data_IF_781833280089
#
_entry.id   IF_781833280089
#
_cell.length_a   1.000
_cell.length_b   1.000
_cell.length_c   1.000
_cell.angle_alpha   90.00
_cell.angle_beta   90.00
_cell.angle_gamma   90.00
#
_symmetry.space_group_name_H-M   'P 1'
#
loop_
_entity.id
_entity.type
_entity.pdbx_description
1 polymer ?
#
# COMPACT_ATOMS: atom_id res chain seq x y z
N UNK A 1 3.56 -3.07 -36.00
CA UNK A 1 2.83 -3.51 -36.47
C UNK A 1 1.64 -3.34 -34.99
N UNK A 2 0.97 -4.17 -35.30
CA UNK A 2 -0.09 -4.72 -34.40
C UNK A 2 0.27 -4.60 -33.12
N UNK A 3 1.48 -4.83 -32.95
CA UNK A 3 2.69 -4.46 -31.38
C UNK A 3 2.52 -3.12 -31.28
N UNK A 4 2.34 -2.13 -32.43
CA UNK A 4 2.15 -0.95 -31.69
C UNK A 4 0.68 -0.77 -31.06
N UNK A 5 -0.38 -1.22 -31.43
CA UNK A 5 -2.04 -1.24 -30.63
C UNK A 5 -1.48 -1.68 -29.13
N UNK A 6 -0.86 -1.32 -28.49
CA UNK A 6 -0.84 -1.62 -26.79
C UNK A 6 -2.49 -1.85 -26.56
N UNK A 7 -2.24 -2.75 -26.06
CA UNK A 7 -3.82 -3.46 -25.03
C UNK A 7 -3.90 -2.73 -23.77
N UNK A 8 -4.68 -2.15 -24.22
CA UNK A 8 -4.99 -1.24 -22.16
C UNK A 8 -5.75 -2.81 -21.79
N UNK A 9 -6.58 -3.63 -22.22
CA UNK A 9 -6.43 -4.66 -20.89
C UNK A 9 -6.09 -5.32 -20.02
N UNK A 10 -6.16 -5.52 -19.06
CA UNK A 10 -4.76 -6.28 -17.92
C UNK A 10 -4.95 -7.59 -18.68
N UNK A 11 -3.88 -8.06 -19.18
CA UNK A 11 -3.44 -9.57 -19.65
C UNK A 11 -3.17 -10.39 -18.61
N UNK A 12 -3.59 -10.33 -17.94
CA UNK A 12 -3.06 -11.76 -16.27
C UNK A 12 -4.72 -12.46 -16.57
N UNK A 13 -4.68 -13.60 -15.82
CA UNK A 13 -5.91 -13.73 -15.77
C UNK A 13 -6.47 -13.64 -13.84
N UNK A 14 -7.95 -14.07 -13.97
CA UNK A 14 -8.46 -13.08 -13.27
C UNK A 14 -8.17 -14.36 -12.06
N UNK A 15 -7.83 -15.35 -11.41
CA UNK A 15 -6.65 -15.69 -10.45
C UNK A 15 -6.12 -15.21 -10.13
N UNK A 16 -5.14 -14.82 -11.27
CA UNK A 16 -3.93 -14.21 -10.63
C UNK A 16 -3.92 -13.08 -10.02
N UNK A 17 -4.48 -12.36 -10.85
CA UNK A 17 -5.05 -10.54 -10.53
C UNK A 17 -5.80 -10.80 -9.03
N UNK A 18 -7.07 -11.69 -9.19
CA UNK A 18 -7.85 -12.03 -7.72
C UNK A 18 -6.95 -12.22 -6.56
N UNK A 19 -6.10 -12.97 -6.76
CA UNK A 19 -5.12 -13.65 -5.70
C UNK A 19 -4.08 -12.63 -4.94
N UNK A 20 -3.70 -11.60 -6.37
CA UNK A 20 -2.61 -10.94 -5.99
C UNK A 20 -3.04 -9.84 -4.69
N UNK A 21 -4.63 -9.15 -5.14
CA UNK A 21 -5.02 -8.72 -4.56
C UNK A 21 -5.49 -8.78 -3.29
N UNK A 22 -5.80 -10.61 -2.76
CA UNK A 22 -5.93 -10.65 -1.55
C UNK A 22 -4.60 -11.26 -0.87
N UNK A 23 -3.56 -11.10 -1.16
CA UNK A 23 -2.32 -11.16 -1.12
C UNK A 23 -1.73 -9.91 -0.08
N UNK A 24 -2.24 -9.09 -0.88
CA UNK A 24 -1.73 -7.86 -0.63
C UNK A 24 -2.64 -7.24 0.57
N UNK A 25 -4.26 -7.36 0.55
CA UNK A 25 -5.14 -7.20 1.76
C UNK A 25 -4.82 -8.10 2.67
N UNK A 26 -4.37 -8.86 2.78
CA UNK A 26 -3.47 -10.03 3.75
C UNK A 26 -2.37 -9.11 4.45
N UNK A 27 -1.13 -8.87 3.67
CA UNK A 27 -0.35 -8.25 4.21
C UNK A 27 -0.99 -6.71 5.03
N UNK A 28 -1.95 -6.33 4.68
CA UNK A 28 -2.68 -5.11 5.12
C UNK A 28 -3.16 -5.42 6.30
N UNK A 29 -4.19 -6.46 6.20
CA UNK A 29 -4.93 -7.00 7.52
C UNK A 29 -3.89 -7.53 8.78
N UNK A 30 -2.87 -7.71 8.56
CA UNK A 30 -1.74 -8.64 9.30
C UNK A 30 -0.98 -6.98 10.13
N UNK A 31 -1.08 -5.92 9.15
CA UNK A 31 -0.76 -4.77 9.73
C UNK A 31 -1.57 -3.82 10.89
N UNK A 32 -3.10 -4.41 10.17
CA UNK A 32 -4.02 -3.67 11.24
C UNK A 32 -4.16 -4.19 12.47
N UNK A 33 -3.98 -5.96 12.37
CA UNK A 33 -4.11 -6.58 13.58
C UNK A 33 -2.69 -6.33 14.65
N UNK A 34 -1.67 -6.21 13.77
CA UNK A 34 -0.49 -5.73 14.90
C UNK A 34 -0.99 -4.56 15.70
N UNK A 35 -1.44 -3.33 15.02
CA UNK A 35 -1.61 -2.38 15.40
C UNK A 35 -2.39 -2.43 16.59
N UNK A 36 -3.93 -2.74 16.30
CA UNK A 36 -4.75 -2.89 17.03
C UNK A 36 -4.93 -3.58 18.31
N UNK A 37 -3.63 -4.45 17.97
CA UNK A 37 -3.36 -5.83 19.48
C UNK A 37 -2.07 -4.44 20.25
N UNK A 38 -1.46 -3.84 19.72
CA UNK A 38 -0.31 -3.27 20.55
C UNK A 38 -0.42 -3.41 21.61
N UNK A 39 -0.85 -2.51 21.85
CA UNK A 39 -0.77 -2.43 23.81
C UNK A 39 -1.42 -3.51 24.56
N UNK A 40 -1.98 -4.42 24.12
CA UNK A 40 -1.64 -6.13 24.76
C UNK A 40 -0.68 -6.49 24.39
N UNK A 41 0.12 -6.14 23.51
CA UNK A 41 1.38 -7.03 23.13
C UNK A 41 2.56 -5.87 23.54
N UNK A 42 2.59 -5.40 23.82
CA UNK A 42 3.71 -4.40 24.96
C UNK A 42 3.46 -4.15 25.81
N UNK A 43 4.42 -3.70 26.49
CA UNK A 43 4.66 -3.33 28.08
C UNK A 43 5.28 -2.05 28.43
N UNK A 44 4.66 -1.11 27.62
CA UNK A 44 5.21 0.33 28.24
C UNK A 44 4.14 1.29 28.86
N UNK A 45 4.52 2.02 29.42
CA UNK A 45 3.25 2.55 30.65
C UNK A 45 2.80 3.57 29.86
N UNK A 46 3.16 4.57 28.72
CA UNK A 46 1.87 5.66 28.02
C UNK A 46 2.33 4.94 26.54
N UNK A 47 1.15 5.24 25.58
CA UNK A 47 1.25 5.26 24.50
C UNK A 47 0.55 6.53 23.03
N UNK A 48 1.60 6.68 22.40
CA UNK A 48 0.87 7.67 21.53
C UNK A 48 0.42 6.86 19.94
N UNK A 49 -0.14 6.87 19.50
CA UNK A 49 -0.68 6.32 18.16
C UNK A 49 -0.90 7.98 17.16
N UNK A 50 -0.01 7.42 16.30
CA UNK A 50 -0.70 8.54 15.27
C UNK A 50 -0.31 7.76 13.41
N UNK A 51 -1.51 7.33 13.67
CA UNK A 51 -1.32 5.95 12.22
C UNK A 51 -2.50 6.38 11.38
N UNK A 52 -2.11 6.48 10.05
CA UNK A 52 -2.92 6.75 8.75
C UNK A 52 -3.76 5.51 8.77
N UNK A 53 -4.61 5.58 7.95
CA UNK A 53 -5.44 4.45 7.97
C UNK A 53 -4.63 3.57 6.39
N UNK A 54 -5.41 2.30 6.72
CA UNK A 54 -4.52 1.17 6.32
C UNK A 54 -5.57 0.83 4.58
N UNK A 55 -5.04 0.87 3.88
CA UNK A 55 -6.15 0.45 2.59
C UNK A 55 -5.47 0.60 0.99
N UNK A 56 -5.93 0.36 0.18
CA UNK A 56 -5.31 0.41 -0.98
C UNK A 56 -6.58 0.77 -2.04
N UNK A 57 -6.01 1.16 -3.42
CA UNK A 57 -7.09 1.00 -4.53
C UNK A 57 -6.49 -0.49 -5.26
N UNK A 58 -7.27 -1.33 -5.13
CA UNK A 58 -6.57 -2.42 -6.22
C UNK A 58 -6.48 -2.65 -7.51
N UNK A 59 -7.39 -1.23 -8.09
CA UNK A 59 -7.04 -1.12 -9.69
C UNK A 59 -5.34 -0.06 -9.84
N UNK A 60 -4.83 0.31 -8.59
CA UNK A 60 -3.55 0.71 -8.29
C UNK A 60 -2.86 -0.58 -8.44
N UNK A 61 -3.47 -1.30 -7.70
CA UNK A 61 -2.18 -2.46 -7.24
C UNK A 61 -2.33 -3.07 -9.01
N UNK A 62 -3.14 -3.80 -9.09
CA UNK A 62 -3.02 -4.39 -10.57
C UNK A 62 -2.30 -3.72 -11.61
N UNK A 63 -2.52 -2.37 -11.58
CA UNK A 63 -1.73 -1.50 -12.77
C UNK A 63 -0.42 -1.37 -12.74
N UNK A 64 -0.12 -1.06 -11.53
CA UNK A 64 0.93 -1.31 -11.05
C UNK A 64 2.25 -2.68 -11.45
N UNK A 65 1.41 -3.37 -11.08
CA UNK A 65 2.31 -4.92 -11.13
C UNK A 65 1.78 -5.50 -12.99
N UNK A 66 0.94 -4.79 -13.63
CA UNK A 66 1.30 -5.26 -15.20
C UNK A 66 1.78 -4.29 -15.85
N UNK A 67 2.04 -3.08 -15.28
CA UNK A 67 3.00 -1.92 -16.28
C UNK A 67 4.13 -2.47 -15.74
N UNK A 68 4.54 -2.69 -14.09
CA UNK A 68 6.25 -3.50 -13.61
C UNK A 68 6.74 -4.74 -14.41
N UNK A 69 6.07 -5.24 -14.61
CA UNK A 69 5.92 -6.15 -15.05
C UNK A 69 6.34 -6.53 -16.81
N UNK A 70 5.42 -5.50 -17.14
CA UNK A 70 5.40 -4.93 -18.60
C UNK A 70 4.49 -6.07 -19.39
N UNK A 71 3.65 -6.49 -18.60
CA UNK A 71 2.93 -7.84 -19.28
C UNK A 71 1.98 -8.66 -18.47
N UNK A 72 1.83 -10.02 -19.21
CA UNK A 72 0.92 -10.62 -18.29
C UNK A 72 1.94 -11.23 -17.08
N UNK A 73 1.25 -11.64 -16.00
CA UNK A 73 2.51 -12.43 -14.45
C UNK A 73 0.96 -13.39 -14.29
N UNK A 74 1.69 -13.91 -13.42
CA UNK A 74 1.55 -15.33 -12.52
C UNK A 74 1.69 -14.50 -10.88
N UNK A 75 1.13 -15.22 -10.00
CA UNK A 75 1.23 -14.72 -8.33
C UNK A 75 2.44 -14.75 -7.90
N UNK A 76 2.68 -16.54 -8.13
CA UNK A 76 4.43 -16.41 -7.94
C UNK A 76 5.80 -15.19 -8.34
N UNK A 77 5.14 -14.90 -9.85
CA UNK A 77 6.23 -14.35 -10.58
C UNK A 77 6.31 -12.78 -8.95
N UNK A 78 5.04 -12.24 -8.74
CA UNK A 78 5.07 -10.69 -8.53
C UNK A 78 4.77 -10.81 -6.92
N UNK A 79 5.46 -11.76 -6.50
CA UNK A 79 5.35 -12.37 -5.00
C UNK A 79 6.47 -10.87 -4.43
N UNK A 80 7.35 -11.05 -4.81
CA UNK A 80 8.76 -9.40 -4.71
C UNK A 80 8.32 -8.48 -4.45
N UNK A 81 7.38 -8.18 -5.69
CA UNK A 81 6.93 -7.24 -6.12
C UNK A 81 5.62 -6.37 -4.99
N UNK A 82 5.46 -7.88 -4.54
CA UNK A 82 4.12 -6.90 -3.45
C UNK A 82 4.64 -6.68 -2.61
N UNK A 83 6.05 -7.83 -1.78
CA UNK A 83 6.59 -7.08 -0.63
C UNK A 83 7.21 -5.76 -1.27
N UNK A 84 7.74 -5.40 -2.20
CA UNK A 84 8.61 -4.03 -2.34
C UNK A 84 7.11 -2.85 -2.43
N UNK A 85 6.19 -3.23 -2.45
CA UNK A 85 5.05 -2.17 -2.75
C UNK A 85 4.81 -2.02 -1.49
N UNK A 86 4.67 -3.27 -0.74
CA UNK A 86 3.90 -2.71 0.82
C UNK A 86 5.00 -2.07 1.83
N UNK A 87 6.46 -2.70 1.42
CA UNK A 87 7.75 -1.73 2.32
C UNK A 87 7.42 -0.79 2.07
N UNK A 88 7.39 0.02 0.79
CA UNK A 88 7.55 1.42 0.36
C UNK A 88 6.11 2.22 0.93
N UNK A 89 4.71 1.70 0.49
CA UNK A 89 3.49 2.44 1.15
C UNK A 89 3.79 2.37 2.24
N UNK A 90 3.62 1.35 3.40
CA UNK A 90 3.65 1.72 4.81
C UNK A 90 5.02 1.62 5.63
N UNK A 91 4.98 2.84 6.42
CA UNK A 91 6.33 3.49 7.17
C UNK A 91 5.68 3.22 8.72
N UNK A 92 6.34 2.37 9.35
CA UNK A 92 5.91 1.97 10.43
C UNK A 92 7.15 2.41 11.49
N UNK A 93 6.94 3.25 12.47
CA UNK A 93 7.80 4.05 13.38
C UNK A 93 7.41 3.18 14.84
N UNK A 94 8.16 2.66 15.62
CA UNK A 94 8.13 2.87 17.02
C UNK A 94 9.38 3.30 17.90
N UNK A 95 8.86 4.37 18.76
CA UNK A 95 10.10 4.89 19.34
C UNK A 95 9.97 4.74 21.03
N UNK A 96 10.43 4.57 21.87
CA UNK A 96 10.38 4.51 23.16
C UNK A 96 11.53 6.01 24.03
N UNK A 97 10.72 6.44 24.45
CA UNK A 97 10.93 7.61 25.71
C UNK A 97 11.07 6.61 27.19
N UNK A 98 12.44 7.71 27.82
CA UNK A 98 12.10 7.39 29.07
C UNK A 98 11.78 8.39 29.68
N UNK A 99 11.16 8.52 30.75
CA UNK A 99 11.30 9.69 31.43
C UNK A 99 11.14 9.43 33.30
N UNK A 100 12.13 9.93 33.75
CA UNK A 100 12.22 9.97 34.99
C UNK A 100 10.97 10.52 35.92
N UNK A 101 10.41 10.16 36.46
CA UNK A 101 9.29 9.99 37.45
C UNK A 101 9.66 10.50 39.16
N UNK A 102 9.04 10.85 39.78
CA UNK A 102 9.15 10.66 41.26
C UNK A 102 8.00 10.46 41.56
N UNK A 103 7.87 9.28 42.92
CA UNK A 103 6.55 9.26 43.62
C UNK A 103 6.51 9.74 44.49
N UNK A 104 5.59 9.84 45.70
CA UNK A 104 5.09 10.35 46.62
C UNK A 104 6.16 10.52 47.68
N UNK A 105 7.04 9.50 47.93
CA UNK A 105 7.95 9.57 48.75
C UNK A 105 9.39 10.29 48.35
N UNK A 106 9.36 10.46 47.20
CA UNK A 106 10.01 11.62 46.22
C UNK A 106 11.65 10.72 46.04
N UNK A 107 10.85 9.38 45.03
CA UNK A 107 12.15 8.17 45.02
C UNK A 107 11.76 8.11 43.11
N UNK A 108 12.85 8.21 42.85
CA UNK A 108 12.82 7.73 41.65
C UNK A 108 12.22 6.94 40.75
N UNK A 109 11.61 6.85 39.52
CA UNK A 109 11.33 5.83 39.06
C UNK A 109 11.49 5.99 36.76
N UNK A 110 11.37 5.26 36.58
CA UNK A 110 11.42 5.04 34.96
C UNK A 110 9.74 5.43 34.60
N UNK A 111 9.47 6.23 33.35
CA UNK A 111 8.33 6.27 32.84
C UNK A 111 8.25 5.86 31.66
N UNK A 112 8.44 4.75 30.90
CA UNK A 112 8.48 4.43 29.40
C UNK A 112 7.11 5.05 28.68
N UNK A 113 7.52 5.71 27.47
CA UNK A 113 6.28 6.36 26.69
C UNK A 113 6.87 5.61 25.35
N UNK A 114 5.90 5.02 24.72
CA UNK A 114 6.21 4.73 23.31
C UNK A 114 5.20 5.74 22.70
N UNK A 115 6.04 5.89 21.43
CA UNK A 115 4.96 6.47 20.32
C UNK A 115 5.08 5.33 18.96
N UNK A 116 4.21 5.45 18.46
CA UNK A 116 3.73 4.39 17.12
C UNK A 116 3.24 5.18 16.25
N UNK A 117 3.55 5.79 15.12
CA UNK A 117 3.86 5.90 13.85
C UNK A 117 3.72 5.43 12.83
N UNK A 118 2.35 5.70 12.43
CA UNK A 118 2.44 4.74 10.68
C UNK A 118 1.74 5.42 9.68
N UNK A 119 2.99 5.92 8.54
CA UNK A 119 2.78 6.11 7.75
C UNK A 119 2.19 5.74 6.18
N UNK A 120 0.99 5.77 5.78
CA UNK A 120 0.86 5.62 3.90
C UNK A 120 1.02 6.08 3.17
N UNK A 121 1.78 5.94 2.53
CA UNK A 121 2.40 6.91 1.17
C UNK A 121 1.72 6.84 0.22
N UNK A 122 0.35 6.23 0.12
CA UNK A 122 -0.43 5.80 -1.15
C UNK A 122 0.10 5.04 -2.38
N UNK A 123 -0.01 3.62 -2.47
CA UNK A 123 0.46 3.50 -3.72
C UNK A 123 0.54 4.07 -5.39
N UNK A 124 -0.62 4.50 -5.27
CA UNK A 124 -0.69 5.33 -6.80
C UNK A 124 0.56 6.64 -7.05
N UNK A 125 1.36 6.69 -5.47
CA UNK A 125 2.88 7.87 -5.27
C UNK A 125 3.81 7.29 -5.72
N UNK A 126 3.68 5.38 -5.69
CA UNK A 126 4.48 5.20 -5.80
C UNK A 126 5.54 4.77 -7.49
N UNK A 127 4.78 4.72 -8.60
CA UNK A 127 4.63 4.33 -9.89
C UNK A 127 6.00 5.53 -10.25
N UNK A 128 5.85 6.81 -10.25
CA UNK A 128 7.10 7.71 -10.47
C UNK A 128 8.34 7.18 -9.97
N UNK A 129 8.54 7.01 -9.17
CA UNK A 129 9.51 6.35 -8.25
C UNK A 129 10.48 4.92 -8.80
N UNK A 130 9.85 4.04 -9.05
CA UNK A 130 9.80 2.65 -9.11
C UNK A 130 10.19 2.24 -10.77
N UNK A 131 9.38 3.59 -11.79
CA UNK A 131 8.87 2.79 -13.07
C UNK A 131 9.99 3.75 -13.99
N UNK A 132 10.34 2.83 -14.88
CA UNK A 132 10.92 4.01 -16.08
C UNK A 132 9.89 4.60 -16.83
N UNK A 133 9.88 4.87 -17.75
CA UNK A 133 9.25 5.91 -18.25
C UNK A 133 8.31 5.48 -19.28
N UNK A 134 8.26 4.19 -19.95
CA UNK A 134 7.77 3.15 -20.49
C UNK A 134 6.66 2.49 -19.64
N UNK A 135 6.88 1.98 -18.52
CA UNK A 135 6.28 1.43 -17.40
C UNK A 135 5.22 2.87 -17.23
N UNK A 136 5.43 3.80 -16.60
CA UNK A 136 4.72 5.08 -15.83
C UNK A 136 3.76 4.86 -17.38
N UNK A 137 4.57 4.86 -18.20
CA UNK A 137 3.16 5.10 -19.51
C UNK A 137 1.99 4.55 -19.43
N UNK A 138 2.65 2.77 -19.39
CA UNK A 138 1.36 1.87 -19.28
C UNK A 138 1.00 2.05 -18.09
N UNK A 139 1.39 2.22 -17.09
CA UNK A 139 0.33 2.79 -15.82
C UNK A 139 -0.24 3.03 -15.71
N UNK A 140 0.06 4.41 -16.63
CA UNK A 140 -1.22 5.76 -16.58
C UNK A 140 -2.23 5.18 -17.58
N UNK A 141 -2.07 4.88 -18.69
CA UNK A 141 -3.22 3.46 -19.65
C UNK A 141 -4.12 2.72 -18.33
N UNK A 142 -3.67 2.31 -17.85
CA UNK A 142 -4.26 1.03 -17.62
C UNK A 142 -5.05 1.86 -16.35
N UNK A 143 -4.58 2.78 -15.79
CA UNK A 143 -5.45 3.56 -14.80
C UNK A 143 -6.68 3.98 -15.17
N UNK A 144 -6.09 4.56 -16.74
CA UNK A 144 -7.24 5.52 -17.51
C UNK A 144 -8.40 4.22 -18.05
N UNK A 145 -8.26 3.76 -18.20
CA UNK A 145 -9.45 2.35 -18.87
C UNK A 145 -9.50 1.22 -17.44
N UNK A 146 -9.02 1.15 -16.04
CA UNK A 146 -8.96 0.01 -15.27
C UNK A 146 -9.04 -1.13 -15.84
N UNK A 147 -7.75 -1.08 -16.98
CA UNK A 147 -7.81 -2.24 -17.36
C UNK A 147 -8.96 -2.79 -18.08
N UNK A 148 -9.78 -2.06 -18.27
CA UNK A 148 -10.90 -2.33 -19.36
C UNK A 148 -11.72 -3.75 -18.74
N UNK A 149 -11.51 -3.76 -17.23
CA UNK A 149 -12.33 -4.81 -16.24
C UNK A 149 -12.87 -3.79 -14.97
N UNK A 150 -14.01 -3.17 -15.28
CA UNK A 150 -14.94 -2.11 -14.00
C UNK A 150 -15.07 -3.29 -13.11
N UNK A 151 -15.20 -4.30 -13.44
CA UNK A 151 -16.14 -5.44 -13.15
C UNK A 151 -15.24 -6.16 -12.12
N UNK A 152 -13.80 -6.07 -12.26
CA UNK A 152 -12.84 -6.53 -11.52
C UNK A 152 -12.85 -6.70 -9.86
N UNK A 153 -13.64 -5.44 -9.84
CA UNK A 153 -13.25 -5.42 -8.40
C UNK A 153 -14.96 -4.86 -7.74
N UNK A 154 -15.54 -4.90 -8.17
CA UNK A 154 -17.14 -4.61 -7.91
C UNK A 154 -17.34 -3.74 -6.15
N UNK A 155 -16.78 -4.71 -5.24
CA UNK A 155 -16.54 -4.16 -4.37
C UNK A 155 -15.85 -2.90 -3.76
N UNK A 156 -15.04 -2.60 -4.29
CA UNK A 156 -14.05 -1.75 -4.38
C UNK A 156 -14.64 -0.04 -4.29
N UNK A 157 -13.86 0.49 -3.14
CA UNK A 157 -14.49 1.88 -2.98
C UNK A 157 -13.91 2.97 -4.17
N UNK A 158 -13.63 2.39 -5.17
CA UNK A 158 -12.57 3.20 -5.95
C UNK A 158 -13.35 2.86 -7.43
N UNK A 159 -14.51 2.65 -7.74
CA UNK A 159 -14.42 1.65 -9.00
C UNK A 159 -14.80 2.70 -10.08
N UNK A 160 -14.88 4.01 -9.99
CA UNK A 160 -14.21 4.93 -11.10
C UNK A 160 -13.12 5.81 -10.77
N UNK A 161 -12.26 4.48 -10.45
CA UNK A 161 -10.90 5.46 -10.18
C UNK A 161 -9.91 6.55 -11.31
N UNK A 162 -10.14 6.10 -12.56
CA UNK A 162 -10.20 6.80 -13.48
C UNK A 162 -10.61 7.94 -13.48
N UNK A 163 -11.56 8.47 -12.96
CA UNK A 163 -12.58 9.66 -12.90
C UNK A 163 -12.66 10.76 -11.95
N UNK A 164 -11.45 10.20 -11.02
CA UNK A 164 -10.94 11.02 -9.68
C UNK A 164 -9.91 11.77 -10.34
N UNK A 165 -10.50 13.27 -10.29
CA UNK A 165 -9.65 14.28 -10.58
C UNK A 165 -8.43 14.45 -9.84
N UNK A 166 -7.44 14.62 -10.53
CA UNK A 166 -5.83 14.67 -10.31
C UNK A 166 -5.17 12.94 -9.45
N UNK A 167 -6.12 12.07 -10.09
CA UNK A 167 -5.68 10.50 -9.60
C UNK A 167 -4.58 10.11 -10.51
N UNK A 168 -4.45 10.86 -11.50
CA UNK A 168 -2.92 10.47 -12.22
C UNK A 168 -2.28 11.72 -12.25
N UNK A 169 -1.97 12.73 -11.51
CA UNK A 169 -1.33 14.36 -11.86
C UNK A 169 -0.94 14.39 -10.34
N UNK A 170 -1.03 14.07 -9.42
CA UNK A 170 0.21 13.76 -8.53
C UNK A 170 0.88 12.97 -8.53
N UNK A 171 0.58 12.00 -9.33
CA UNK A 171 1.96 11.13 -9.63
C UNK A 171 3.01 11.50 -10.71
N UNK A 172 2.81 12.55 -11.08
CA UNK A 172 3.22 13.47 -12.58
C UNK A 172 4.37 14.15 -11.76
N UNK A 173 5.42 14.12 -11.86
CA UNK A 173 6.62 15.05 -11.28
C UNK A 173 6.59 16.13 -11.79
#
# INVERSE_FOLDING_TARGET
>A
GMSGIASTTYPSTDEAMLGAEAAYAGMEAELQDYLDTYESTHSYDEYHFDLDEIGHDPYVLISILTAYHQGEWTLDEVQGTLDMLFEKQYILTERVVVETRYDSEGDPYSWYICYVTLENTDLSHLPVYIMGEEQFSMYAVYMATLGNRPDLFPQSQYPNASQKEGYLDYDVP
#
